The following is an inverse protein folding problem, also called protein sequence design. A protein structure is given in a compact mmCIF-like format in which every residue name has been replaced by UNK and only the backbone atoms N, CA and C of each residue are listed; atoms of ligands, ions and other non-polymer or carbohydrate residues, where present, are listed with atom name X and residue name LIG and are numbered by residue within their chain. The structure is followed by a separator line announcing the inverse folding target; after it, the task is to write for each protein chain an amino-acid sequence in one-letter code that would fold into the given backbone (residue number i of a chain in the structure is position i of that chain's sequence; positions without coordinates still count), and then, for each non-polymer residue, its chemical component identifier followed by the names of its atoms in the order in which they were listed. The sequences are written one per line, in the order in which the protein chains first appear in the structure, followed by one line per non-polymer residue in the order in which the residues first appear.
data_IF_108738994298
#
_entry.id   IF_108738994298
#
_cell.length_a   1.000
_cell.length_b   1.000
_cell.length_c   1.000
_cell.angle_alpha   90.00
_cell.angle_beta   90.00
_cell.angle_gamma   90.00
#
_symmetry.space_group_name_H-M   'P 1'
#
loop_
_entity.id
_entity.type
_entity.pdbx_description
1 polymer ?
#
# COMPACT_ATOMS: atom_id res chain seq x y z
N UNK A 1 24.23 -6.96 13.99
CA UNK A 1 23.76 -5.95 14.42
C UNK A 1 23.12 -4.73 14.01
N UNK A 2 21.91 -4.23 13.84
CA UNK A 2 21.75 -3.42 12.88
C UNK A 2 21.67 -2.21 13.66
N UNK A 3 21.36 -0.42 13.36
CA UNK A 3 20.91 0.47 13.55
C UNK A 3 20.00 1.37 12.73
N UNK A 4 18.85 1.52 13.65
CA UNK A 4 17.91 2.62 12.72
C UNK A 4 17.69 3.82 13.57
N UNK A 5 18.11 5.09 13.37
CA UNK A 5 17.80 6.30 13.82
C UNK A 5 16.43 6.57 13.72
N UNK A 6 15.32 5.50 14.77
CA UNK A 6 13.40 5.39 14.37
C UNK A 6 13.49 7.00 15.19
N UNK A 7 12.54 7.51 14.38
CA UNK A 7 12.15 8.76 15.52
C UNK A 7 10.96 8.70 16.35
N UNK A 8 10.47 7.70 16.19
CA UNK A 8 9.21 6.84 17.00
C UNK A 8 9.36 5.78 17.40
N UNK A 9 10.81 5.04 18.17
CA UNK A 9 10.57 3.66 18.69
C UNK A 9 9.17 3.25 19.66
N UNK A 10 8.69 2.01 19.12
CA UNK A 10 7.50 1.58 20.10
C UNK A 10 7.26 0.32 19.79
N UNK A 11 6.18 -0.43 20.72
CA UNK A 11 5.87 -2.53 20.53
C UNK A 11 7.21 -2.53 20.92
N UNK A 12 8.15 -2.48 21.77
CA UNK A 12 9.40 -2.87 22.10
C UNK A 12 10.35 -3.30 21.17
N UNK A 13 10.11 -4.84 20.62
CA UNK A 13 11.32 -5.59 19.60
C UNK A 13 11.26 -5.40 18.08
N UNK A 14 9.64 -4.76 18.22
CA UNK A 14 8.76 -4.49 17.02
C UNK A 14 9.57 -3.64 16.26
N UNK A 15 9.93 -2.18 16.84
CA UNK A 15 10.35 -0.75 16.15
C UNK A 15 11.25 -0.33 16.93
N UNK A 16 12.24 -1.10 17.50
CA UNK A 16 13.56 -0.75 18.42
C UNK A 16 13.93 0.21 17.35
N UNK A 17 15.53 1.22 17.95
CA UNK A 17 16.47 1.87 16.91
C UNK A 17 17.76 0.59 17.17
N UNK A 18 17.96 -0.52 17.74
CA UNK A 18 18.86 -1.40 17.50
C UNK A 18 18.02 -2.74 17.55
N UNK A 19 18.67 -3.43 16.94
CA UNK A 19 18.03 -4.99 16.78
C UNK A 19 19.06 -6.19 15.75
N UNK A 20 18.40 -7.63 15.93
CA UNK A 20 19.43 -8.45 15.02
C UNK A 20 18.58 -8.67 13.90
N UNK A 21 19.20 -8.35 12.72
CA UNK A 21 18.70 -9.04 11.39
C UNK A 21 19.52 -10.16 10.93
N UNK A 22 18.86 -10.74 9.74
CA UNK A 22 19.16 -11.45 9.10
C UNK A 22 19.37 -10.87 7.56
N UNK A 23 20.52 -10.05 6.95
CA UNK A 23 20.55 -9.84 5.56
C UNK A 23 21.20 -10.73 4.99
N UNK A 24 21.12 -11.09 3.68
CA UNK A 24 21.89 -11.54 2.76
C UNK A 24 21.72 -11.03 1.54
N UNK A 25 22.93 -10.90 0.50
CA UNK A 25 23.11 -10.68 -0.77
C UNK A 25 23.81 -11.40 -1.44
N UNK A 26 22.99 -11.35 -2.91
CA UNK A 26 23.42 -12.15 -3.83
C UNK A 26 23.91 -12.05 -5.26
N UNK A 27 24.49 -12.93 -5.79
CA UNK A 27 25.33 -11.72 -7.19
C UNK A 27 25.22 -12.71 -8.53
N UNK A 28 24.62 -12.26 -9.24
CA UNK A 28 24.64 -13.42 -10.47
C UNK A 28 24.69 -12.56 -11.74
N UNK A 29 25.78 -13.43 -12.54
CA UNK A 29 25.87 -13.29 -14.14
C UNK A 29 24.45 -13.17 -14.98
N UNK A 30 23.31 -13.68 -14.32
CA UNK A 30 22.48 -13.24 -15.21
C UNK A 30 21.16 -13.71 -14.72
N UNK A 31 19.77 -12.97 -15.25
CA UNK A 31 18.48 -12.55 -14.54
C UNK A 31 18.09 -13.77 -13.99
N UNK A 32 18.30 -15.17 -14.94
CA UNK A 32 17.41 -16.27 -14.55
C UNK A 32 18.23 -17.24 -12.88
N UNK A 33 19.94 -16.84 -12.94
CA UNK A 33 20.52 -17.29 -11.69
C UNK A 33 19.77 -16.37 -10.47
N UNK A 34 19.77 -15.38 -10.49
CA UNK A 34 19.14 -14.55 -10.01
C UNK A 34 17.54 -14.81 -9.66
N UNK A 35 16.71 -15.28 -10.14
CA UNK A 35 15.43 -16.03 -9.81
C UNK A 35 15.48 -17.04 -9.67
N UNK A 36 16.35 -17.62 -9.82
CA UNK A 36 16.66 -19.15 -8.90
C UNK A 36 17.04 -18.98 -7.58
N UNK A 37 18.20 -18.16 -7.30
CA UNK A 37 18.12 -17.66 -6.26
C UNK A 37 17.11 -17.34 -5.14
N UNK A 38 16.50 -16.38 -6.26
CA UNK A 38 15.26 -15.35 -5.46
C UNK A 38 14.19 -16.52 -5.04
N UNK A 39 13.56 -17.26 -5.87
CA UNK A 39 13.10 -18.69 -5.46
C UNK A 39 13.46 -19.14 -3.91
N UNK A 40 14.54 -19.67 -4.28
CA UNK A 40 15.24 -20.54 -3.44
C UNK A 40 14.90 -20.00 -1.68
N UNK A 41 15.58 -18.91 -1.79
CA UNK A 41 15.28 -17.63 -0.31
C UNK A 41 14.21 -17.45 -0.15
N UNK A 42 13.07 -17.31 -1.37
CA UNK A 42 11.45 -17.36 -0.63
C UNK A 42 10.75 -18.79 -0.04
N UNK A 43 11.32 -19.98 -0.52
CA UNK A 43 10.94 -21.34 0.10
C UNK A 43 11.62 -21.26 1.15
N UNK A 44 12.91 -20.92 1.81
CA UNK A 44 13.84 -21.01 2.75
C UNK A 44 13.18 -19.93 4.11
N UNK A 45 12.80 -18.92 3.70
CA UNK A 45 12.00 -18.04 4.26
C UNK A 45 10.75 -18.42 4.83
N UNK A 46 10.00 -19.19 4.12
CA UNK A 46 8.63 -20.22 4.09
C UNK A 46 9.02 -20.94 5.09
N UNK A 47 10.01 -21.62 4.35
CA UNK A 47 10.39 -23.00 6.10
C UNK A 47 10.42 -22.64 7.29
N UNK A 48 11.16 -21.63 7.37
CA UNK A 48 11.88 -21.05 8.33
C UNK A 48 10.82 -20.18 9.35
N UNK A 49 9.92 -19.54 8.90
CA UNK A 49 8.37 -19.12 9.63
C UNK A 49 7.41 -20.14 10.24
N UNK A 50 7.39 -21.78 9.14
CA UNK A 50 6.71 -22.86 9.48
C UNK A 50 7.41 -23.15 10.45
N UNK A 51 8.58 -23.18 10.63
CA UNK A 51 9.13 -23.97 11.98
C UNK A 51 8.73 -23.22 12.99
N UNK A 52 9.00 -22.28 13.04
CA UNK A 52 8.76 -21.49 14.14
C UNK A 52 7.14 -21.32 14.52
N UNK A 53 6.47 -21.78 13.24
CA UNK A 53 4.77 -21.82 13.70
C UNK A 53 3.96 -20.83 13.65
N UNK A 54 4.38 -19.58 12.93
CA UNK A 54 3.59 -18.76 12.47
C UNK A 54 3.05 -18.50 11.87
N UNK A 55 1.91 -17.99 11.92
CA UNK A 55 0.81 -17.63 10.63
C UNK A 55 1.25 -16.32 10.20
N UNK A 56 1.53 -16.43 8.86
CA UNK A 56 2.37 -15.74 7.89
C UNK A 56 1.70 -15.61 6.48
N UNK A 57 2.09 -14.31 6.02
CA UNK A 57 1.71 -14.80 4.35
C UNK A 57 2.73 -13.67 3.70
N UNK A 58 3.70 -14.27 2.56
CA UNK A 58 4.21 -13.36 1.44
C UNK A 58 3.34 -13.37 0.60
N UNK A 59 3.79 -11.47 0.63
CA UNK A 59 3.07 -10.61 -0.17
C UNK A 59 3.55 -9.99 -1.19
N UNK A 60 2.91 -9.47 -2.25
CA UNK A 60 4.42 -9.01 -3.27
C UNK A 60 4.44 -7.17 -2.59
N UNK A 61 5.54 -6.77 -2.70
CA UNK A 61 5.60 -5.66 -1.99
C UNK A 61 6.16 -4.67 -3.37
N UNK A 62 6.25 -3.12 -3.10
CA UNK A 62 7.10 -2.07 -3.74
C UNK A 62 8.43 -2.78 -3.59
N UNK A 63 9.14 -1.92 -4.91
CA UNK A 63 10.42 -2.33 -4.71
C UNK A 63 10.79 -1.26 -4.19
N UNK A 64 10.75 -0.33 -3.87
CA UNK A 64 10.47 1.25 -2.87
C UNK A 64 11.93 1.65 -3.59
N UNK A 65 12.59 2.26 -1.87
CA UNK A 65 14.09 2.90 -2.80
C UNK A 65 15.22 2.33 -3.30
N UNK A 66 14.74 0.67 -2.75
CA UNK A 66 16.19 -0.58 -3.14
C UNK A 66 16.32 -0.97 -4.48
N UNK A 67 14.98 -0.59 -5.11
CA UNK A 67 14.36 -0.71 -6.66
C UNK A 67 14.61 -2.32 -7.22
N UNK A 68 14.50 -2.45 -8.35
CA UNK A 68 14.03 -3.81 -8.80
C UNK A 68 13.33 -4.34 -9.67
N UNK A 69 12.91 -5.36 -9.97
CA UNK A 69 11.37 -5.83 -10.58
C UNK A 69 10.68 -7.42 -9.67
N UNK A 70 10.39 -7.52 -8.66
CA UNK A 70 10.22 -8.44 -7.83
C UNK A 70 10.33 -7.94 -6.34
N UNK A 71 9.74 -7.49 -5.41
CA UNK A 71 9.59 -7.76 -4.00
C UNK A 71 8.88 -8.80 -3.37
N UNK A 72 9.02 -9.22 -2.49
CA UNK A 72 8.19 -9.63 -1.61
C UNK A 72 8.25 -9.45 -0.12
N UNK A 73 7.43 -9.43 0.61
CA UNK A 73 7.32 -9.25 2.25
C UNK A 73 6.29 -10.55 2.86
N UNK A 74 7.09 -10.86 4.02
CA UNK A 74 6.89 -11.80 4.95
C UNK A 74 6.07 -10.96 5.66
N UNK A 75 4.63 -11.62 6.10
CA UNK A 75 3.89 -10.83 7.23
C UNK A 75 3.48 -11.53 8.17
N UNK A 76 3.54 -11.48 9.55
CA UNK A 76 2.68 -12.61 10.55
C UNK A 76 1.77 -11.55 10.39
N UNK A 77 0.77 -12.60 10.70
CA UNK A 77 -0.53 -12.21 10.93
C UNK A 77 -1.09 -11.99 12.56
N UNK A 78 -1.59 -10.57 12.53
CA UNK A 78 -1.81 -10.19 13.72
C UNK A 78 -2.61 -8.94 13.69
N UNK A 79 -3.53 -8.48 14.29
CA UNK A 79 -4.49 -7.33 14.32
C UNK A 79 -3.86 -5.77 14.83
N UNK A 80 -2.29 -6.32 15.96
CA UNK A 80 -1.17 -5.27 15.75
C UNK A 80 -0.19 -5.07 14.88
N UNK A 81 -0.15 -5.41 13.61
CA UNK A 81 0.40 -5.31 12.21
C UNK A 81 -0.18 -4.01 12.39
N UNK A 82 1.58 -2.98 11.62
CA UNK A 82 1.33 -1.75 11.22
C UNK A 82 1.20 -2.01 10.17
N UNK A 83 1.12 -2.96 8.86
CA UNK A 83 1.44 -3.16 7.32
C UNK A 83 -0.46 -3.63 7.48
N UNK A 84 -1.21 -3.15 6.36
CA UNK A 84 -2.43 -3.35 5.48
C UNK A 84 -2.21 -4.35 4.27
N UNK A 85 -2.23 -5.59 4.39
CA UNK A 85 -2.26 -6.98 3.62
C UNK A 85 -3.80 -6.79 2.46
N UNK A 86 -3.88 -6.98 1.32
CA UNK A 86 -5.41 -6.91 0.54
C UNK A 86 -4.28 -8.45 0.10
N UNK A 87 -5.57 -9.55 -0.07
CA UNK A 87 -5.14 -10.95 -0.33
C UNK A 87 -6.70 -11.09 -0.98
N UNK A 88 -7.20 -11.91 -2.02
CA UNK A 88 -7.74 -12.95 -2.48
C UNK A 88 -8.35 -13.85 -1.65
N UNK A 89 -9.82 -14.22 -1.28
CA UNK A 89 -10.32 -15.33 -0.49
C UNK A 89 -10.72 -16.37 -1.53
N UNK A 90 -10.31 -16.40 -2.97
CA UNK A 90 -10.44 -17.08 -4.22
C UNK A 90 -9.28 -17.41 -5.09
N UNK A 91 -8.04 -16.62 -4.64
CA UNK A 91 -6.52 -17.12 -5.63
C UNK A 91 -5.89 -16.86 -4.31
N UNK A 92 -4.66 -17.21 -5.19
CA UNK A 92 -3.36 -17.18 -4.14
C UNK A 92 -2.97 -15.56 -4.31
N UNK A 93 -3.30 -14.73 -4.37
CA UNK A 93 -2.88 -13.58 -4.61
C UNK A 93 -2.82 -12.55 -3.46
N UNK A 94 -2.02 -12.18 -3.14
CA UNK A 94 -1.52 -11.11 -1.61
C UNK A 94 -0.68 -10.04 -2.05
N UNK A 95 -0.36 -8.59 -1.67
CA UNK A 95 -0.17 -7.62 -1.80
C UNK A 95 -0.37 -6.73 -1.09
N UNK A 96 0.98 -5.96 0.00
CA UNK A 96 0.49 -4.85 0.85
C UNK A 96 -0.08 -3.96 -0.38
N UNK A 97 -1.20 -3.35 0.69
CA UNK A 97 -1.80 -2.44 0.04
C UNK A 97 -1.35 -1.11 -0.99
N UNK A 98 -0.05 -0.80 -0.47
CA UNK A 98 0.51 0.10 -1.24
C UNK A 98 0.84 -0.20 -3.25
N UNK A 99 0.71 -1.42 -3.05
CA UNK A 99 0.96 -1.84 -4.17
C UNK A 99 -0.37 -2.64 -4.57
N UNK A 100 -1.26 -2.55 -4.17
CA UNK A 100 -2.47 -3.53 -4.16
C UNK A 100 -3.06 -2.84 -5.70
N UNK A 101 -2.94 -3.72 -6.17
CA UNK A 101 -4.08 -2.96 -7.81
C UNK A 101 -5.40 -3.21 -7.41
N UNK A 102 -5.99 -1.62 -7.46
CA UNK A 102 -7.71 -1.41 -7.30
C UNK A 102 -8.45 -1.61 -8.31
N UNK A 103 -8.88 -2.50 -8.95
CA UNK A 103 -9.77 -3.29 -9.84
C UNK A 103 -11.12 -2.06 -10.31
N UNK A 104 -10.85 -1.51 -10.83
CA UNK A 104 -12.17 -0.67 -11.09
C UNK A 104 -13.10 -1.71 -11.59
N UNK A 105 -14.37 -1.64 -11.02
CA UNK A 105 -15.73 -3.01 -11.53
C UNK A 105 -16.64 -2.45 -12.64
N UNK A 106 -16.65 -0.86 -13.49
CA UNK A 106 -17.54 -0.33 -14.04
C UNK A 106 -16.68 0.57 -15.11
N UNK A 107 -16.06 0.22 -16.30
CA UNK A 107 -15.37 1.15 -17.05
C UNK A 107 -16.22 2.61 -17.40
N UNK A 108 -17.32 2.41 -17.47
CA UNK A 108 -18.39 3.57 -18.29
C UNK A 108 -18.99 4.49 -16.89
N UNK A 109 -18.30 5.97 -17.56
CA UNK A 109 -18.97 7.12 -16.40
C UNK A 109 -20.39 6.67 -16.95
N UNK A 110 -21.23 7.15 -16.60
CA UNK A 110 -23.29 7.82 -16.56
C UNK A 110 -22.86 8.93 -17.15
N UNK A 111 -23.66 9.07 -17.87
CA UNK A 111 -24.22 10.22 -18.79
C UNK A 111 -24.53 11.65 -17.46
N UNK A 112 -23.98 12.45 -17.92
CA UNK A 112 -24.56 13.79 -17.18
C UNK A 112 -25.71 14.15 -17.22
N UNK A 113 -26.30 14.07 -15.72
CA UNK A 113 -27.93 14.26 -16.01
C UNK A 113 -27.93 15.77 -15.34
N UNK A 114 -27.32 16.37 -14.84
CA UNK A 114 -27.52 18.00 -13.84
C UNK A 114 -25.88 18.75 -14.80
N UNK A 115 -26.59 20.21 -14.81
CA UNK A 115 -25.63 21.18 -15.24
C UNK A 115 -24.89 21.58 -13.93
N UNK A 116 -23.68 22.20 -14.12
CA UNK A 116 -22.75 22.44 -12.79
C UNK A 116 -22.95 23.76 -12.46
N UNK A 117 -23.36 23.57 -10.79
CA UNK A 117 -23.52 24.57 -10.62
C UNK A 117 -22.46 25.16 -9.33
N UNK A 118 -22.41 26.36 -9.12
CA UNK A 118 -21.83 26.95 -7.90
C UNK A 118 -22.31 26.96 -6.37
N UNK A 119 -21.85 26.49 -4.92
CA UNK A 119 -22.79 26.73 -4.45
C UNK A 119 -21.61 26.49 -3.45
N UNK A 120 -21.96 27.40 -1.81
CA UNK A 120 -21.01 27.84 -0.76
C UNK A 120 -20.70 26.77 0.13
N UNK A 121 -19.91 26.32 0.54
CA UNK A 121 -19.88 25.42 1.53
C UNK A 121 -18.99 25.99 3.08
N UNK A 122 -20.26 26.66 3.54
CA UNK A 122 -19.32 27.60 4.81
C UNK A 122 -18.98 26.49 5.66
N UNK A 123 -17.16 26.96 6.24
CA UNK A 123 -16.96 25.63 6.86
C UNK A 123 -16.96 23.93 7.03
N UNK A 124 -17.28 23.85 6.08
CA UNK A 124 -16.95 22.43 5.29
C UNK A 124 -15.67 22.18 5.04
N UNK A 125 -14.98 21.19 5.19
CA UNK A 125 -13.35 21.18 4.84
C UNK A 125 -13.50 19.49 4.96
N UNK A 126 -14.29 18.45 4.74
CA UNK A 126 -14.53 17.00 4.61
C UNK A 126 -15.16 16.87 2.98
N UNK A 127 -14.59 15.79 2.92
CA UNK A 127 -15.77 15.07 1.87
C UNK A 127 -17.12 14.98 2.44
N UNK A 128 -17.11 14.35 3.39
CA UNK A 128 -18.24 13.75 4.21
C UNK A 128 -19.51 15.04 4.39
N UNK A 129 -18.65 15.92 4.84
CA UNK A 129 -19.43 17.15 5.73
C UNK A 129 -20.05 18.03 4.27
N UNK A 130 -19.59 18.16 3.39
CA UNK A 130 -20.08 18.83 1.86
C UNK A 130 -21.17 17.75 1.35
N UNK A 131 -20.68 16.67 1.97
CA UNK A 131 -21.49 15.15 0.68
C UNK A 131 -22.76 15.30 1.55
N UNK A 132 -22.83 15.46 3.00
CA UNK A 132 -24.06 15.70 3.75
C UNK A 132 -24.74 17.10 3.60
N UNK A 133 -24.38 18.21 3.35
CA UNK A 133 -24.62 19.34 3.18
C UNK A 133 -25.69 19.48 1.88
N UNK A 134 -24.98 18.80 0.40
CA UNK A 134 -25.51 19.07 -0.71
C UNK A 134 -26.40 17.73 -0.45
N UNK A 135 -26.63 16.86 0.27
CA UNK A 135 -27.80 15.35 0.28
C UNK A 135 -27.16 14.70 -0.57
N UNK A 136 -25.44 14.69 -1.04
CA UNK A 136 -25.60 13.43 -1.75
C UNK A 136 -24.76 12.73 -1.32
N UNK A 137 -24.87 11.29 -1.64
CA UNK A 137 -23.44 10.15 -1.33
C UNK A 137 -22.11 10.96 -1.35
N UNK A 138 -20.93 10.06 -0.60
CA UNK A 138 -19.62 10.32 -0.74
C UNK A 138 -19.23 10.24 -1.78
N UNK A 139 -19.82 9.36 -2.60
CA UNK A 139 -19.10 9.21 -4.03
C UNK A 139 -19.59 10.11 -5.26
N UNK A 140 -20.44 10.55 -4.72
CA UNK A 140 -20.37 11.95 -6.26
C UNK A 140 -19.44 13.05 -5.61
N UNK A 141 -18.37 13.06 -4.51
CA UNK A 141 -17.50 13.92 -4.10
C UNK A 141 -16.05 13.54 -4.64
N UNK A 142 -15.19 14.24 -4.69
CA UNK A 142 -14.00 14.31 -5.20
C UNK A 142 -13.09 14.97 -4.72
N UNK A 143 -12.11 14.10 -4.23
CA UNK A 143 -11.23 14.77 -3.23
C UNK A 143 -9.67 15.41 -4.54
N UNK A 144 -9.68 16.65 -4.21
CA UNK A 144 -8.49 17.13 -4.88
C UNK A 144 -6.97 16.99 -3.57
N UNK A 145 -6.20 16.36 -4.63
CA UNK A 145 -4.94 16.88 -3.08
C UNK A 145 -4.00 17.52 -4.25
N UNK A 146 -3.27 18.60 -3.62
CA UNK A 146 -2.30 19.53 -4.35
C UNK A 146 -1.02 18.79 -3.66
N UNK A 147 -0.36 18.45 -4.69
CA UNK A 147 1.35 17.79 -4.60
C UNK A 147 2.35 18.86 -5.21
N UNK A 148 3.29 18.66 -4.32
CA UNK A 148 4.69 19.55 -4.34
C UNK A 148 5.83 18.36 -4.47
N UNK A 149 6.08 18.36 -6.03
CA UNK A 149 7.50 17.47 -6.33
C UNK A 149 8.60 18.16 -6.45
N UNK A 150 9.42 17.90 -5.20
CA UNK A 150 10.80 18.56 -5.17
C UNK A 150 11.76 17.51 -5.93
N UNK A 151 12.17 18.16 -7.24
CA UNK A 151 13.15 17.62 -7.81
C UNK A 151 13.99 18.89 -8.35
N UNK A 152 15.26 18.20 -8.18
CA UNK A 152 16.27 18.76 -7.35
C UNK A 152 16.41 20.19 -8.21
N UNK A 153 16.22 20.53 -9.01
CA UNK A 153 16.20 22.13 -9.42
C UNK A 153 15.05 23.26 -10.00
N UNK A 154 13.49 22.48 -9.86
CA UNK A 154 12.78 23.42 -10.15
C UNK A 154 11.44 22.65 -8.94
N UNK A 155 10.52 23.53 -8.28
CA UNK A 155 9.44 22.88 -8.25
C UNK A 155 8.36 22.74 -8.83
N UNK A 156 7.68 21.27 -9.33
CA UNK A 156 6.99 20.86 -10.12
C UNK A 156 5.50 20.47 -9.45
N UNK A 157 4.70 22.11 -9.67
CA UNK A 157 3.30 21.27 -8.90
C UNK A 157 2.59 20.41 -10.04
N UNK A 158 1.84 19.33 -9.32
CA UNK A 158 1.41 18.42 -10.01
C UNK A 158 -0.21 17.98 -9.00
N UNK A 159 -0.81 18.00 -10.01
CA UNK A 159 -2.63 17.82 -9.22
C UNK A 159 -3.01 16.45 -9.20
N UNK A 160 -3.42 15.64 -7.89
CA UNK A 160 -4.03 14.65 -7.78
C UNK A 160 -5.48 14.53 -7.84
N UNK A 161 -6.36 14.26 -8.81
CA UNK A 161 -7.93 14.23 -8.15
C UNK A 161 -7.91 12.18 -7.80
N UNK A 162 -8.06 12.24 -6.22
CA UNK A 162 -8.53 10.49 -6.00
C UNK A 162 -10.21 11.17 -5.98
N UNK A 163 -10.89 9.83 -6.78
CA UNK A 163 -12.19 9.97 -6.66
C UNK A 163 -12.37 8.66 -5.57
N UNK A 164 -13.65 9.30 -4.85
CA UNK A 164 -13.39 8.06 -3.56
C UNK A 164 -14.60 6.82 -4.18
N UNK A 165 -14.61 6.23 -4.86
CA UNK A 165 -14.83 4.27 -5.31
C UNK A 165 -13.73 3.67 -5.02
N UNK A 166 -13.80 2.97 -3.13
CA UNK A 166 -13.76 2.16 -2.72
C UNK A 166 -14.67 1.22 -2.27
N UNK A 167 -15.63 0.29 -2.94
CA UNK A 167 -16.26 -0.69 -2.48
C UNK A 167 -15.43 -2.10 -2.29
N UNK A 168 -14.78 -1.51 -0.77
CA UNK A 168 -14.23 -2.59 0.06
C UNK A 168 -15.38 -3.43 0.41
N UNK A 169 -16.09 -4.48 -0.27
CA UNK A 169 -16.71 -5.61 0.51
C UNK A 169 -16.08 -5.94 1.95
N UNK A 170 -16.30 -5.51 3.05
CA UNK A 170 -16.73 -6.16 4.47
C UNK A 170 -17.53 -7.52 4.29
N UNK A 171 -16.32 -8.52 4.03
CA UNK A 171 -17.64 -9.76 4.13
C UNK A 171 -17.12 -10.21 6.02
N UNK A 172 -17.98 -10.46 6.67
CA UNK A 172 -18.13 -11.45 8.34
C UNK A 172 -17.71 -12.74 8.07
#
# INVERSE_FOLDING_TARGET
MKFRDEIRPRFGVMRAREFLMKDAYSFHASKTSLQETYDAMYQAYTNIFNKIGLQFRAVKADTGAIGGDGSHEFHVLADSGEDAIAYSSVSNYAANIELAEAILQDDKRPDAKESMVKFDTPKQTTCDDVAKLIGASIQKTVKTIALINQTNEVNEFSWSLSVATMSLMRLN
#
